data_IF_642586424430
#
_entry.id   IF_642586424430
#
_cell.length_a   1.000
_cell.length_b   1.000
_cell.length_c   1.000
_cell.angle_alpha   90.00
_cell.angle_beta   90.00
_cell.angle_gamma   90.00
#
_symmetry.space_group_name_H-M   'P 1'
#
loop_
_entity.id
_entity.type
_entity.pdbx_description
1 polymer ?
#
# COMPACT_ATOMS: atom_id res chain seq x y z
N UNK A 1 -1.50 38.02 28.69
CA UNK A 1 -1.66 38.35 27.12
C UNK A 1 -0.36 38.03 26.14
N UNK A 2 0.35 36.17 26.77
CA UNK A 2 1.51 36.58 25.60
C UNK A 2 0.90 34.82 25.45
N UNK A 3 -0.02 34.24 25.74
CA UNK A 3 -0.27 32.65 24.87
C UNK A 3 -0.90 32.87 23.45
N UNK A 4 -1.45 33.93 23.13
CA UNK A 4 -2.28 34.02 22.08
C UNK A 4 -1.14 34.60 20.66
N UNK A 5 0.09 35.12 20.89
CA UNK A 5 1.07 35.18 20.37
C UNK A 5 1.70 34.15 19.80
N UNK A 6 2.36 33.50 20.75
CA UNK A 6 2.42 31.95 20.32
C UNK A 6 2.29 30.99 19.33
N UNK A 7 0.35 30.90 20.03
CA UNK A 7 -0.61 30.16 18.71
C UNK A 7 -0.54 30.62 17.29
N UNK A 8 -0.04 32.16 17.23
CA UNK A 8 -0.04 32.51 15.83
C UNK A 8 0.80 32.74 15.21
N UNK A 9 1.99 32.34 16.00
CA UNK A 9 3.63 32.19 15.71
C UNK A 9 3.72 30.53 15.08
N UNK A 10 2.91 29.75 15.53
CA UNK A 10 3.43 28.04 15.53
C UNK A 10 2.40 28.51 14.12
N UNK A 11 1.32 28.57 13.24
CA UNK A 11 0.88 28.63 12.26
C UNK A 11 1.78 29.72 11.42
N UNK A 12 2.48 30.81 11.77
CA UNK A 12 3.65 30.95 10.49
C UNK A 12 3.86 30.62 10.11
N UNK A 13 4.86 29.87 10.50
CA UNK A 13 6.14 28.86 9.97
C UNK A 13 5.74 27.27 9.38
N UNK A 14 4.38 27.41 9.12
CA UNK A 14 3.87 26.08 8.50
C UNK A 14 3.22 27.35 6.88
N UNK A 15 4.14 27.68 6.12
CA UNK A 15 3.48 27.46 4.72
C UNK A 15 3.44 26.81 4.23
N UNK A 16 2.00 26.30 4.20
CA UNK A 16 1.52 25.14 3.66
C UNK A 16 1.64 25.71 1.99
N UNK A 17 2.64 25.22 1.41
CA UNK A 17 2.00 26.01 0.01
C UNK A 17 0.50 25.29 -0.96
N UNK A 18 0.02 26.25 -0.32
CA UNK A 18 -1.85 26.16 -0.87
C UNK A 18 -1.79 25.78 -2.45
N UNK A 19 -1.31 25.74 -3.22
CA UNK A 19 -0.36 25.51 -4.61
C UNK A 19 -1.48 24.22 -4.83
N UNK A 20 -0.71 23.05 -4.01
CA UNK A 20 -0.85 21.75 -4.35
C UNK A 20 -2.24 21.52 -3.59
N UNK A 21 -2.91 21.85 -2.95
CA UNK A 21 -3.76 21.50 -1.87
C UNK A 21 -5.17 21.89 -2.43
N UNK A 22 -5.30 21.50 -3.62
CA UNK A 22 -6.94 21.33 -4.36
C UNK A 22 -7.95 20.67 -3.26
N UNK A 23 -8.50 21.13 -2.25
CA UNK A 23 -9.39 20.48 -1.46
C UNK A 23 -10.66 20.01 -2.19
N UNK A 24 -10.52 18.66 -2.83
CA UNK A 24 -11.59 18.18 -3.79
C UNK A 24 -12.85 17.66 -3.16
N UNK A 25 -12.24 17.31 -1.48
CA UNK A 25 -13.69 16.77 -0.93
C UNK A 25 -13.32 16.82 0.54
N UNK A 26 -14.14 17.05 0.94
CA UNK A 26 -14.21 16.42 2.63
C UNK A 26 -13.72 15.21 3.23
N UNK A 27 -12.68 15.31 3.71
CA UNK A 27 -12.03 13.35 3.69
C UNK A 27 -12.40 13.66 5.37
N UNK A 28 -12.73 13.88 5.70
CA UNK A 28 -12.76 13.75 7.26
C UNK A 28 -13.30 12.48 8.06
N UNK A 29 -13.47 11.53 7.16
CA UNK A 29 -14.51 10.37 7.16
C UNK A 29 -13.07 9.25 7.35
N UNK A 30 -13.00 7.99 8.22
CA UNK A 30 -12.23 7.15 8.11
C UNK A 30 -12.06 6.16 6.85
N UNK A 31 -10.89 5.66 6.66
CA UNK A 31 -10.66 5.33 5.47
C UNK A 31 -11.14 3.96 5.62
N UNK A 32 -11.89 2.94 4.69
CA UNK A 32 -12.08 1.71 4.50
C UNK A 32 -11.27 0.62 4.84
N UNK A 33 -11.35 0.09 5.62
CA UNK A 33 -10.41 -1.25 6.64
C UNK A 33 -10.80 -2.79 5.79
N UNK A 34 -10.18 -3.33 5.75
CA UNK A 34 -9.96 -4.97 4.85
C UNK A 34 -11.11 -5.15 3.99
N UNK A 35 -10.86 -3.82 2.67
CA UNK A 35 -11.70 -4.02 1.84
C UNK A 35 -11.53 -5.59 0.59
N UNK A 36 -11.15 -6.10 1.37
CA UNK A 36 -10.70 -7.94 0.94
C UNK A 36 -11.56 -8.66 1.19
N UNK A 37 -11.92 -8.83 2.51
CA UNK A 37 -12.80 -9.80 3.06
C UNK A 37 -13.58 -10.59 2.85
N UNK A 38 -14.39 -9.71 1.99
CA UNK A 38 -15.80 -10.37 1.62
C UNK A 38 -15.85 -10.79 -0.09
N UNK A 39 -14.59 -10.73 -1.16
CA UNK A 39 -14.22 -10.87 -2.04
C UNK A 39 -13.66 -12.19 -2.08
N UNK A 40 -15.22 -12.91 -3.04
CA UNK A 40 -15.47 -13.95 -3.16
C UNK A 40 -13.84 -15.16 -4.27
N UNK A 41 -13.78 -15.69 -4.29
CA UNK A 41 -12.14 -16.43 -5.21
C UNK A 41 -13.39 -16.87 -6.44
N UNK A 42 -13.01 -16.61 -7.93
CA UNK A 42 -13.12 -16.86 -8.65
C UNK A 42 -13.87 -18.26 -9.13
N UNK A 43 -13.05 -19.10 -8.71
CA UNK A 43 -13.35 -20.63 -8.60
C UNK A 43 -13.32 -21.32 -6.94
N UNK A 44 -13.64 -22.54 -7.33
CA UNK A 44 -12.77 -23.80 -5.79
C UNK A 44 -11.47 -23.99 -5.81
N UNK A 45 -11.24 -23.45 -4.75
CA UNK A 45 -9.77 -23.72 -4.16
C UNK A 45 -9.08 -23.51 -3.17
N UNK A 46 -7.80 -23.09 -2.94
CA UNK A 46 -7.01 -22.91 -1.79
C UNK A 46 -7.00 -21.06 -1.54
N UNK A 47 -7.03 -20.42 -0.54
CA UNK A 47 -6.81 -18.76 -0.54
C UNK A 47 -5.90 -19.07 0.46
N UNK A 48 -4.93 -17.99 0.21
CA UNK A 48 -3.86 -17.29 1.22
C UNK A 48 -3.89 -16.10 1.55
N UNK A 49 -4.49 -15.49 2.52
CA UNK A 49 -4.53 -13.99 2.08
C UNK A 49 -4.20 -13.35 3.54
N UNK A 50 -4.24 -11.74 3.55
CA UNK A 50 -3.52 -11.13 4.68
C UNK A 50 -4.03 -11.32 5.80
N UNK A 51 -3.57 -11.37 6.79
CA UNK A 51 -4.19 -11.28 8.22
C UNK A 51 -3.55 -10.29 9.19
N UNK A 52 -5.01 -9.86 10.33
CA UNK A 52 -4.40 -8.72 10.93
C UNK A 52 -5.58 -7.39 10.04
N UNK A 53 -5.24 -6.46 10.15
CA UNK A 53 -6.11 -5.47 9.65
C UNK A 53 -5.20 -4.01 9.20
N UNK A 54 -6.04 -3.25 8.66
CA UNK A 54 -5.34 -2.43 7.24
C UNK A 54 -6.06 -1.41 6.86
N UNK A 55 -5.71 -0.41 6.88
CA UNK A 55 -6.94 0.81 5.98
C UNK A 55 -6.52 1.28 4.60
N UNK A 56 -7.40 1.52 3.57
CA UNK A 56 -7.26 1.49 2.50
C UNK A 56 -6.79 2.33 2.30
N UNK A 57 -5.81 2.86 1.72
CA UNK A 57 -4.78 4.32 0.95
C UNK A 57 -5.03 4.56 -0.44
N UNK A 58 -5.36 5.27 -1.04
CA UNK A 58 -6.06 5.66 -2.22
C UNK A 58 -5.71 6.85 -2.62
N UNK A 59 -5.64 6.91 -3.89
CA UNK A 59 -5.31 8.79 -4.41
C UNK A 59 -6.34 9.56 -3.86
N UNK A 60 -5.88 10.64 -3.83
CA UNK A 60 -6.29 12.05 -2.83
C UNK A 60 -7.40 11.84 -1.49
N UNK A 61 -7.17 10.46 -0.92
CA UNK A 61 -7.08 10.29 0.34
C UNK A 61 -7.36 11.07 1.73
N UNK A 62 -5.98 11.86 1.59
CA UNK A 62 -5.95 12.46 2.72
C UNK A 62 -6.24 14.30 2.56
N UNK A 63 -6.90 14.31 1.02
CA UNK A 63 -7.46 15.78 0.57
C UNK A 63 -5.75 16.38 -0.53
N UNK A 64 -4.26 15.34 -0.10
CA UNK A 64 -3.06 15.84 -1.36
C UNK A 64 -3.65 15.45 -2.89
N UNK A 65 -3.22 16.25 -3.76
CA UNK A 65 -3.53 15.51 -5.08
C UNK A 65 -2.19 14.71 -5.79
N UNK A 66 -2.35 13.62 -5.30
CA UNK A 66 -1.14 12.64 -5.86
C UNK A 66 -1.64 11.94 -6.91
N UNK A 67 -2.73 12.12 -8.10
CA UNK A 67 -2.92 11.82 -8.84
C UNK A 67 -2.27 11.62 -9.91
N UNK A 68 -1.58 10.01 -10.36
CA UNK A 68 -1.10 10.08 -11.36
C UNK A 68 0.26 9.48 -11.14
N UNK A 69 0.53 9.58 -9.98
CA UNK A 69 2.29 9.56 -9.42
C UNK A 69 1.96 8.79 -8.39
N UNK A 70 1.41 9.10 -7.06
CA UNK A 70 1.45 8.51 -6.03
C UNK A 70 1.19 7.06 -5.68
N UNK A 71 0.83 6.05 -6.73
CA UNK A 71 0.21 5.02 -6.56
C UNK A 71 1.39 4.20 -5.60
N UNK A 72 2.73 4.20 -5.34
CA UNK A 72 3.60 3.59 -4.76
C UNK A 72 3.98 4.20 -3.68
N UNK A 73 3.30 5.44 -2.94
CA UNK A 73 2.88 5.81 -1.86
C UNK A 73 1.84 5.42 -1.26
N UNK A 74 0.96 5.53 -2.16
CA UNK A 74 -0.44 5.13 -1.16
C UNK A 74 -0.28 3.26 -0.96
N UNK A 75 0.29 2.58 -1.53
CA UNK A 75 0.53 1.24 -1.41
C UNK A 75 1.07 1.05 0.21
N UNK A 76 2.32 1.78 -0.08
CA UNK A 76 3.31 1.88 1.35
C UNK A 76 2.73 2.37 2.60
N UNK A 77 1.92 3.17 2.32
CA UNK A 77 0.70 3.77 3.04
C UNK A 77 -0.48 2.65 3.59
N UNK A 78 -0.68 2.13 3.50
CA UNK A 78 -1.29 0.78 3.59
C UNK A 78 -0.77 -0.16 4.05
N UNK A 79 0.61 -0.51 3.34
CA UNK A 79 1.52 -1.76 4.08
C UNK A 79 1.40 -0.87 5.62
N UNK A 80 1.80 0.76 5.82
CA UNK A 80 2.17 1.60 6.93
C UNK A 80 0.91 0.90 8.24
N UNK A 81 -0.07 1.54 7.34
CA UNK A 81 -1.30 1.53 8.31
C UNK A 81 -1.29 -0.17 9.26
N UNK A 82 -1.40 -1.18 8.32
CA UNK A 82 -0.94 -2.59 8.54
C UNK A 82 -0.57 -2.73 9.55
N UNK A 83 1.12 -2.61 9.83
CA UNK A 83 2.26 -2.35 10.57
C UNK A 83 1.80 -2.10 12.08
N UNK A 84 0.92 -0.22 12.16
CA UNK A 84 1.11 0.24 13.29
C UNK A 84 -0.28 -1.17 13.48
N UNK A 85 -1.41 -0.90 13.20
CA UNK A 85 -2.39 -1.63 13.66
C UNK A 85 -2.14 -3.10 14.17
N UNK A 86 -1.32 -3.60 13.38
CA UNK A 86 -0.89 -5.04 14.27
C UNK A 86 0.31 -5.14 15.27
N UNK A 87 0.82 -3.98 15.51
CA UNK A 87 1.76 -3.61 16.21
C UNK A 87 1.25 -3.19 17.79
N UNK A 88 0.07 -2.39 16.97
CA UNK A 88 -0.65 -1.36 18.31
C UNK A 88 0.17 -0.26 18.47
N UNK A 89 0.50 0.53 17.59
CA UNK A 89 1.59 1.61 17.64
C UNK A 89 0.69 2.95 18.07
N UNK A 90 1.28 3.76 18.62
CA UNK A 90 0.48 5.31 18.80
C UNK A 90 1.28 6.06 17.88
N UNK A 91 0.57 6.01 16.30
CA UNK A 91 1.24 6.64 15.43
C UNK A 91 0.12 6.93 14.20
N UNK A 92 0.67 7.90 13.78
CA UNK A 92 -0.43 7.85 12.71
C UNK A 92 0.67 7.56 10.87
N UNK A 93 -0.05 7.36 10.63
CA UNK A 93 0.34 6.76 9.12
C UNK A 93 1.28 8.05 8.25
N UNK A 94 2.72 7.01 7.58
CA UNK A 94 2.82 8.83 7.48
C UNK A 94 2.65 9.13 5.92
N UNK A 95 2.53 10.87 5.71
CA UNK A 95 2.25 11.34 5.15
C UNK A 95 3.30 11.33 3.55
N UNK A 96 2.88 11.94 2.58
CA UNK A 96 3.84 11.58 1.32
C UNK A 96 5.13 12.68 1.46
N UNK A 97 4.79 13.52 1.90
CA UNK A 97 5.82 14.69 1.95
C UNK A 97 7.00 14.02 3.41
N UNK A 98 6.66 13.69 3.84
CA UNK A 98 7.06 12.75 5.22
C UNK A 98 7.89 11.26 4.48
N UNK A 99 7.12 10.40 4.01
CA UNK A 99 8.31 9.19 2.92
C UNK A 99 9.15 10.60 2.20
N UNK A 100 9.27 11.51 1.43
CA UNK A 100 9.77 11.98 0.45
C UNK A 100 11.23 12.21 1.81
N UNK A 101 11.13 12.83 2.80
CA UNK A 101 11.95 13.66 3.87
C UNK A 101 12.60 12.27 4.35
N UNK A 102 12.11 11.18 4.43
CA UNK A 102 12.67 10.09 4.99
C UNK A 102 14.09 9.34 3.91
N UNK A 103 13.59 9.29 2.75
CA UNK A 103 14.22 8.65 1.90
C UNK A 103 15.57 9.76 1.68
N UNK A 104 15.43 10.96 1.07
CA UNK A 104 16.18 12.52 1.92
C UNK A 104 17.24 11.88 2.77
N UNK A 105 16.55 11.95 3.94
CA UNK A 105 17.47 11.41 4.93
C UNK A 105 18.26 10.35 4.78
N UNK A 106 18.13 9.17 3.93
CA UNK A 106 18.60 8.14 3.68
C UNK A 106 19.71 8.14 2.68
N UNK A 107 19.74 9.10 2.32
CA UNK A 107 20.87 9.30 1.54
C UNK A 107 20.71 8.34 -0.02
N UNK A 108 19.10 8.25 -0.29
CA UNK A 108 18.51 7.38 -1.31
C UNK A 108 18.06 8.47 -1.92
N UNK A 109 17.52 9.85 -1.66
CA UNK A 109 17.29 10.43 -3.06
C UNK A 109 17.62 11.86 -2.65
N UNK A 110 18.00 13.09 -3.96
CA UNK A 110 18.36 14.27 -3.29
C UNK A 110 17.08 15.34 -2.47
N UNK A 111 17.96 16.26 -2.35
CA UNK A 111 17.01 16.99 -1.50
C UNK A 111 15.82 17.63 -2.46
N UNK A 112 16.14 17.78 -3.85
CA UNK A 112 14.39 18.53 -4.54
C UNK A 112 13.86 17.31 -4.67
N UNK A 113 13.86 16.08 -4.16
CA UNK A 113 12.83 15.09 -4.12
C UNK A 113 11.58 15.17 -3.48
N UNK A 114 11.92 16.25 -2.27
CA UNK A 114 10.93 16.26 -1.03
C UNK A 114 10.09 17.55 -2.03
N UNK A 115 8.96 17.00 -1.73
CA UNK A 115 7.79 17.75 -2.69
C UNK A 115 7.66 17.73 -4.56
N UNK A 116 8.06 16.76 -4.38
CA UNK A 116 8.44 16.36 -6.17
C UNK A 116 7.68 15.54 -6.80
N UNK A 117 7.32 14.94 -7.72
CA UNK A 117 6.10 13.75 -8.54
C UNK A 117 6.97 12.62 -8.54
N UNK A 118 7.63 12.69 -8.28
CA UNK A 118 9.18 11.35 -8.85
C UNK A 118 8.27 10.28 -7.76
N UNK A 119 8.52 9.30 -8.32
CA UNK A 119 7.91 7.75 -7.99
C UNK A 119 8.78 6.87 -7.23
N UNK A 120 8.47 6.11 -6.46
CA UNK A 120 8.73 4.95 -5.43
C UNK A 120 8.22 3.49 -5.96
N UNK A 121 9.45 2.94 -5.89
CA UNK A 121 9.38 1.51 -6.32
C UNK A 121 9.56 0.82 -4.84
N UNK A 122 9.67 -0.43 -5.15
CA UNK A 122 9.54 -1.96 -4.03
C UNK A 122 10.76 -1.57 -3.57
N UNK A 123 12.21 -0.77 -3.82
CA UNK A 123 13.28 -1.02 -2.78
C UNK A 123 12.94 0.41 -1.79
N UNK A 124 12.79 1.71 -2.74
CA UNK A 124 12.23 2.56 -1.45
C UNK A 124 11.01 2.67 -0.12
N UNK A 125 10.12 1.32 -0.72
CA UNK A 125 8.99 0.94 0.33
C UNK A 125 9.95 0.15 1.37
N UNK A 126 10.82 -0.47 1.05
CA UNK A 126 12.14 -1.37 2.18
C UNK A 126 12.29 -0.54 2.96
N UNK A 127 13.14 0.77 2.67
CA UNK A 127 14.02 1.39 3.35
C UNK A 127 13.50 2.47 4.23
N UNK A 128 12.10 2.91 3.71
CA UNK A 128 11.06 3.25 4.60
C UNK A 128 10.18 2.37 5.73
N UNK A 129 10.08 1.60 5.35
CA UNK A 129 9.25 0.12 6.43
C UNK A 129 10.95 -0.14 7.36
N UNK A 130 11.63 -0.17 6.96
CA UNK A 130 13.29 -0.36 7.56
C UNK A 130 13.24 0.80 8.87
N UNK A 131 13.11 2.02 8.16
CA UNK A 131 14.18 3.37 8.80
C UNK A 131 12.69 3.28 10.04
N UNK A 132 11.26 3.53 9.70
CA UNK A 132 9.98 3.88 10.84
C UNK A 132 9.93 2.49 11.44
N UNK A 133 9.91 1.09 11.15
CA UNK A 133 9.43 0.54 11.56
C UNK A 133 10.21 -0.86 12.39
N UNK A 134 11.77 -0.53 11.75
CA UNK A 134 12.54 -1.72 12.02
C UNK A 134 12.40 -3.19 11.29
N UNK A 135 11.71 -3.14 10.15
CA UNK A 135 10.67 -4.07 9.25
C UNK A 135 11.55 -4.36 8.43
N UNK A 136 12.21 -5.78 7.93
CA UNK A 136 13.20 -6.12 7.13
C UNK A 136 12.49 -6.34 6.40
N UNK A 137 12.22 -6.35 4.75
CA UNK A 137 11.98 -6.52 3.68
C UNK A 137 12.39 -7.47 2.65
N UNK A 138 11.93 -8.57 1.80
CA UNK A 138 12.23 -9.33 0.97
C UNK A 138 11.99 -8.74 -0.27
N UNK A 139 12.90 -8.79 -1.41
CA UNK A 139 12.63 -7.93 -2.49
C UNK A 139 12.71 -9.41 -3.45
N UNK A 140 11.50 -9.50 -4.38
CA UNK A 140 11.77 -10.21 -5.53
C UNK A 140 11.72 -9.49 -6.70
N UNK A 141 12.85 -9.51 -7.55
CA UNK A 141 12.70 -8.90 -8.75
C UNK A 141 11.88 -10.10 -9.89
N UNK A 142 11.04 -9.80 -11.08
CA UNK A 142 10.32 -10.57 -11.70
C UNK A 142 10.78 -10.35 -12.91
N UNK A 143 11.44 -10.75 -13.75
CA UNK A 143 12.35 -9.87 -14.98
C UNK A 143 10.66 -10.09 -15.96
N UNK A 144 10.11 -10.58 -16.13
CA UNK A 144 8.54 -10.66 -17.16
C UNK A 144 7.58 -11.02 -16.50
N UNK A 145 6.49 -10.51 -16.63
CA UNK A 145 4.99 -10.92 -16.36
C UNK A 145 4.81 -12.36 -16.20
N UNK A 146 5.49 -13.30 -17.43
CA UNK A 146 5.65 -14.53 -17.76
C UNK A 146 5.77 -15.40 -16.70
N UNK A 147 6.90 -15.15 -15.93
CA UNK A 147 7.47 -15.68 -15.09
C UNK A 147 7.00 -15.24 -13.35
N UNK A 148 5.94 -14.66 -13.40
CA UNK A 148 5.34 -14.27 -12.23
C UNK A 148 5.16 -14.70 -11.42
N UNK A 149 4.47 -16.36 -12.24
CA UNK A 149 3.72 -17.64 -11.72
C UNK A 149 4.53 -18.33 -11.39
N UNK A 150 5.86 -18.14 -11.39
CA UNK A 150 6.86 -19.22 -10.32
C UNK A 150 7.07 -18.44 -8.77
N UNK A 151 7.05 -17.18 -9.04
CA UNK A 151 6.82 -16.87 -7.66
C UNK A 151 5.69 -16.75 -6.59
N UNK A 152 4.50 -17.72 -7.08
CA UNK A 152 3.76 -18.27 -6.45
C UNK A 152 4.06 -19.00 -5.07
N UNK A 153 4.57 -19.84 -5.02
CA UNK A 153 5.32 -20.38 -3.62
C UNK A 153 6.08 -19.74 -2.72
N UNK A 154 6.81 -18.43 -2.85
CA UNK A 154 7.54 -17.46 -1.91
C UNK A 154 5.84 -16.35 -1.44
N UNK A 155 5.40 -15.96 -2.61
CA UNK A 155 4.30 -15.08 -1.83
C UNK A 155 3.34 -16.33 -1.09
N UNK A 156 2.88 -17.54 -1.44
CA UNK A 156 2.31 -18.25 -0.33
C UNK A 156 2.97 -18.31 0.95
N UNK A 157 4.15 -18.49 0.36
CA UNK A 157 4.88 -19.18 2.16
C UNK A 157 4.85 -17.77 3.15
N UNK A 158 4.86 -16.47 1.84
CA UNK A 158 5.09 -15.10 3.06
C UNK A 158 3.56 -15.15 3.93
N UNK A 159 2.26 -15.16 2.93
CA UNK A 159 0.98 -14.97 3.25
C UNK A 159 1.17 -16.16 4.57
N UNK A 160 1.31 -16.80 4.69
CA UNK A 160 1.33 -17.96 5.23
C UNK A 160 1.90 -17.54 6.66
N UNK A 161 3.40 -17.24 6.60
CA UNK A 161 4.52 -17.34 7.94
C UNK A 161 4.34 -15.96 8.02
N UNK A 162 3.84 -14.74 7.26
CA UNK A 162 3.74 -13.45 7.96
C UNK A 162 2.53 -12.79 7.90
N UNK A 163 2.23 -13.22 6.81
CA UNK A 163 0.68 -12.56 6.82
C UNK A 163 0.25 -11.13 6.60
N UNK A 164 1.63 -10.33 6.15
CA UNK A 164 1.49 -8.84 5.64
C UNK A 164 0.93 -8.47 4.22
N UNK A 165 0.75 -7.59 4.01
CA UNK A 165 0.20 -6.87 2.67
C UNK A 165 1.81 -6.98 1.79
N UNK A 166 1.68 -7.13 0.66
CA UNK A 166 2.74 -7.01 -0.33
C UNK A 166 2.42 -5.92 -1.35
N UNK A 167 3.64 -5.45 -1.64
CA UNK A 167 4.10 -3.96 -2.46
C UNK A 167 4.34 -4.90 -3.51
N UNK A 168 3.46 -4.36 -5.12
CA UNK A 168 3.99 -5.07 -6.17
C UNK A 168 4.38 -3.37 -7.15
N UNK A 169 4.83 -3.13 -7.87
CA UNK A 169 5.31 -2.81 -8.68
C UNK A 169 5.85 -2.76 -10.21
N UNK A 170 5.21 -2.19 -11.00
CA UNK A 170 5.78 -2.51 -12.83
C UNK A 170 5.83 -1.69 -13.42
N UNK A 171 7.03 -1.75 -14.25
CA UNK A 171 7.55 -0.91 -15.19
C UNK A 171 6.27 -0.41 -16.49
N UNK A 172 6.31 -1.26 -17.20
CA UNK A 172 4.99 -0.91 -18.46
C UNK A 172 3.85 -0.74 -18.05
N UNK A 173 2.96 -1.19 -17.24
CA UNK A 173 1.67 -0.86 -16.57
C UNK A 173 2.01 0.00 -15.55
N UNK A 174 3.24 0.49 -15.30
CA UNK A 174 3.49 1.97 -14.43
C UNK A 174 2.41 2.21 -13.13
N UNK A 175 2.17 1.04 -12.80
CA UNK A 175 1.30 0.71 -11.72
C UNK A 175 1.90 -0.01 -10.38
N UNK A 176 2.09 0.54 -9.35
CA UNK A 176 2.02 0.30 -7.87
C UNK A 176 0.84 -0.45 -6.97
N UNK A 177 0.63 -1.60 -6.96
CA UNK A 177 -0.28 -2.32 -6.79
C UNK A 177 -0.49 -3.15 -4.91
N UNK A 178 -1.13 -3.16 -3.99
CA UNK A 178 -1.00 -3.99 -3.02
C UNK A 178 -1.70 -5.54 -3.51
N UNK A 179 -0.87 -6.72 -3.20
CA UNK A 179 -0.59 -7.59 -2.49
C UNK A 179 -1.60 -8.22 -1.96
N UNK A 180 -3.12 -8.71 -1.76
CA UNK A 180 -3.67 -9.07 -0.27
C UNK A 180 -3.96 -10.58 -0.38
N UNK A 181 -3.56 -11.66 -1.12
CA UNK A 181 -3.79 -12.88 -1.14
C UNK A 181 -2.98 -13.23 -2.72
N UNK A 182 -3.33 -15.05 -2.08
CA UNK A 182 -3.43 -15.71 -3.40
C UNK A 182 -4.54 -16.52 -3.35
N UNK A 183 -5.04 -17.31 -4.49
CA UNK A 183 -5.62 -18.19 -4.78
C UNK A 183 -5.52 -19.42 -5.30
N UNK A 184 -5.18 -20.71 -5.04
CA UNK A 184 -5.05 -21.79 -5.88
C UNK A 184 -6.00 -22.17 -5.99
N UNK A 185 -6.60 -22.36 -7.49
CA UNK A 185 -7.69 -22.61 -7.71
C UNK A 185 -7.55 -23.88 -8.78
N UNK A 186 -8.40 -24.75 -9.02
CA UNK A 186 -8.38 -26.18 -9.82
C UNK A 186 -7.79 -25.60 -11.04
N UNK A 187 -7.80 -24.60 -11.45
CA UNK A 187 -7.68 -24.22 -13.36
C UNK A 187 -6.38 -23.21 -13.19
N UNK A 188 -6.74 -21.87 -12.39
CA UNK A 188 -5.75 -20.81 -12.56
C UNK A 188 -5.04 -20.98 -11.06
N UNK A 189 -4.39 -19.58 -11.07
CA UNK A 189 -3.73 -18.71 -9.97
C UNK A 189 -4.30 -17.86 -9.93
N UNK A 190 -4.69 -17.11 -8.61
CA UNK A 190 -5.10 -15.72 -9.12
C UNK A 190 -4.16 -14.83 -7.43
N UNK A 191 -4.03 -13.46 -8.01
CA UNK A 191 -3.61 -12.73 -6.91
C UNK A 191 -4.99 -11.80 -6.95
N UNK A 192 -5.02 -11.79 -5.48
CA UNK A 192 -5.89 -10.47 -4.78
C UNK A 192 -5.09 -9.19 -4.69
N UNK A 193 -5.65 -8.30 -5.50
CA UNK A 193 -4.99 -7.02 -6.28
C UNK A 193 -5.99 -6.18 -5.40
N UNK A 194 -4.90 -4.92 -4.96
CA UNK A 194 -5.48 -3.82 -4.44
C UNK A 194 -5.26 -2.82 -5.12
N UNK A 195 -5.65 -2.53 -5.78
CA UNK A 195 -5.11 -0.88 -6.87
C UNK A 195 -5.57 0.41 -5.97
N UNK A 196 -4.37 1.26 -6.22
CA UNK A 196 -4.65 2.74 -5.22
C UNK A 196 -5.34 3.91 -5.93
N UNK A 197 -5.45 3.51 -7.36
CA UNK A 197 -5.67 4.48 -7.93
C UNK A 197 -7.12 5.16 -7.86
N UNK A 198 -7.69 4.28 -6.98
CA UNK A 198 -9.51 5.11 -7.16
C UNK A 198 -9.16 6.29 -6.22
N UNK A 199 -10.41 7.26 -7.04
CA UNK A 199 -10.27 8.59 -6.58
C UNK A 199 -11.73 8.88 -6.51
N UNK A 200 -11.78 9.39 -5.07
CA UNK A 200 -13.14 9.94 -4.46
C UNK A 200 -13.29 9.09 -2.88
N UNK A 201 -14.54 8.87 -2.68
CA UNK A 201 -15.10 8.31 -1.43
C UNK A 201 -15.80 7.04 -1.58
N UNK A 202 -15.22 5.96 -1.45
CA UNK A 202 -15.77 4.57 -1.67
C UNK A 202 -16.76 4.82 -0.56
N UNK A 203 -18.12 4.47 -0.42
CA UNK A 203 -19.31 3.76 0.83
C UNK A 203 -19.08 2.67 1.51
N UNK A 204 -18.31 1.94 0.99
CA UNK A 204 -18.12 -0.08 1.38
C UNK A 204 -17.41 -0.47 0.03
N UNK A 205 -16.41 -1.73 0.66
CA UNK A 205 -16.23 -2.70 -0.29
C UNK A 205 -16.84 -3.12 -1.17
N UNK A 206 -18.32 -3.10 -1.51
CA UNK A 206 -18.43 -3.66 -2.58
C UNK A 206 -18.18 -2.54 -3.54
N UNK A 207 -18.45 -1.42 -3.49
CA UNK A 207 -18.42 -0.39 -4.60
C UNK A 207 -16.76 -0.59 -5.03
N UNK A 208 -15.85 -0.93 -4.38
CA UNK A 208 -14.70 -1.22 -5.03
C UNK A 208 -14.36 -1.94 -5.46
N UNK A 209 -14.98 -3.34 -5.11
CA UNK A 209 -14.77 -4.47 -5.43
C UNK A 209 -15.68 -4.38 -7.42
N UNK A 210 -16.96 -4.40 -7.59
CA UNK A 210 -17.85 -4.06 -8.38
C UNK A 210 -16.49 -3.34 -10.24
N UNK A 211 -16.10 -2.02 -9.20
CA UNK A 211 -15.36 -1.09 -10.04
C UNK A 211 -13.88 -1.61 -10.47
N UNK A 212 -13.23 -2.78 -10.05
CA UNK A 212 -12.54 -3.46 -10.04
C UNK A 212 -10.97 -2.68 -9.38
N UNK A 213 -11.54 -1.86 -8.18
CA UNK A 213 -10.42 -1.70 -7.25
C UNK A 213 -9.61 -2.39 -6.87
N UNK A 214 -10.88 -3.76 -6.31
CA UNK A 214 -10.02 -5.02 -5.11
C UNK A 214 -10.05 -6.05 -6.56
N UNK A 215 -9.62 -7.03 -6.34
CA UNK A 215 -10.33 -7.92 -7.48
C UNK A 215 -9.47 -9.20 -7.38
N UNK A 216 -9.39 -10.13 -7.37
CA UNK A 216 -8.79 -11.71 -7.91
C UNK A 216 -8.52 -10.78 -9.75
N UNK A 217 -6.89 -11.50 -9.88
CA UNK A 217 -6.59 -11.14 -11.00
C UNK A 217 -5.90 -12.50 -11.14
N UNK A 218 -6.32 -13.29 -12.10
CA UNK A 218 -5.85 -14.58 -12.95
C UNK A 218 -3.89 -13.95 -12.67
N UNK A 219 -3.22 -14.82 -12.68
CA UNK A 219 -1.63 -14.60 -12.88
C UNK A 219 -0.85 -14.60 -14.46
N UNK A 220 -2.08 -15.27 -15.27
CA UNK A 220 -1.53 -14.90 -17.06
C UNK A 220 -1.83 -13.75 -17.22
N UNK A 221 -2.58 -12.51 -16.59
CA UNK A 221 -3.34 -11.66 -16.70
C UNK A 221 -2.52 -10.28 -16.52
N UNK A 222 -1.38 -10.36 -15.95
CA UNK A 222 -0.01 -9.64 -16.45
C UNK A 222 0.41 -9.45 -17.37
N UNK A 223 1.18 -7.87 -17.68
CA UNK A 223 1.92 -7.95 -18.72
C UNK A 223 2.95 -8.60 -18.80
N UNK A 224 3.42 -9.57 -20.13
CA UNK A 224 4.44 -10.68 -19.99
C UNK A 224 5.61 -9.46 -20.57
N UNK A 225 5.55 -8.61 -21.10
CA UNK A 225 6.88 -7.52 -21.36
C UNK A 225 7.10 -6.58 -20.31
N UNK A 226 6.20 -6.49 -19.46
CA UNK A 226 6.39 -5.69 -18.11
C UNK A 226 7.53 -6.44 -16.82
N UNK A 227 8.41 -5.70 -16.36
CA UNK A 227 9.20 -6.51 -15.37
C UNK A 227 7.96 -6.28 -13.99
N UNK A 228 8.34 -6.97 -12.77
CA UNK A 228 7.42 -6.66 -11.50
C UNK A 228 8.75 -6.95 -10.52
N UNK A 229 8.54 -5.84 -9.60
CA UNK A 229 9.30 -6.00 -8.17
C UNK A 229 8.25 -6.31 -6.95
N UNK A 230 8.72 -6.88 -6.14
CA UNK A 230 7.71 -7.78 -5.09
C UNK A 230 8.71 -6.69 -3.66
N UNK A 231 7.87 -6.18 -3.17
CA UNK A 231 8.46 -5.99 -2.10
C UNK A 231 7.56 -6.65 -0.96
N UNK A 232 8.02 -7.97 0.26
CA UNK A 232 7.70 -8.96 1.17
C UNK A 232 7.93 -8.22 3.01
N UNK A 233 7.38 -7.67 3.58
CA UNK A 233 7.95 -7.12 4.97
C UNK A 233 7.87 -8.11 5.58
N UNK A 234 9.07 -8.47 6.21
CA UNK A 234 9.73 -9.97 7.09
C UNK A 234 8.75 -8.98 8.32
N UNK A 235 7.56 -9.50 8.38
CA UNK A 235 6.72 -9.03 10.09
C UNK A 235 5.81 -10.20 10.01
N UNK A 236 6.12 -10.30 11.43
CA UNK A 236 4.43 -11.58 11.69
C UNK A 236 3.47 -10.94 12.18
N UNK A 237 2.18 -11.17 11.79
CA UNK A 237 1.35 -11.05 12.37
C UNK A 237 0.79 -11.25 14.22
N UNK A 238 0.43 -10.35 14.41
CA UNK A 238 0.38 -10.74 15.94
C UNK A 238 -0.96 -11.02 16.56
N UNK A 239 -2.26 -11.01 15.85
CA UNK A 239 -3.14 -11.38 15.72
C UNK A 239 -3.48 -12.74 15.75
N UNK A 240 -3.33 -13.40 16.89
CA UNK A 240 -4.11 -14.90 17.29
C UNK A 240 -5.19 -15.22 16.64
N UNK A 241 -5.26 -16.24 15.59
CA UNK A 241 -6.06 -16.65 15.11
C UNK A 241 -7.04 -17.26 15.95
N UNK A 242 -7.97 -16.48 16.92
CA UNK A 242 -9.40 -17.53 17.65
C UNK A 242 -9.85 -18.26 16.63
N UNK A 243 -9.54 -19.30 16.17
CA UNK A 243 -10.29 -20.63 16.04
C UNK A 243 -11.56 -20.19 16.91
N UNK A 244 -12.20 -19.80 16.16
CA UNK A 244 -14.07 -20.74 17.04
C UNK A 244 -13.85 -21.75 16.52
N UNK A 245 -13.64 -23.01 17.27
CA UNK A 245 -14.01 -24.45 17.20
C UNK A 245 -15.84 -24.68 17.25
#
# INVERSE_FOLDING_TARGET
MPIIKAVLLFFRENVFDLNNYTMIHDYSSELLKNIHRDISPPEVGTSFLVRGDYEYWHYGCDGFNDKGWGCGYRTLQTICSWIIMNRKLDQSVPNIRRIQEILVKLEDKEESFIGSREWIGSFEVCLVLDHLYEVLSKIIHVPSGRTLSEQIPVIREHLEKFGSPIMMGGDRDCSSKGILGIHQGVKNTYMLIVDPHFIGRAKDPEQLEVNHWVKWQDTKNFLDSSFYNLCLPQIKCTTSNKQED
#
